data_IF_339726971022
#
_entry.id   IF_339726971022
#
_cell.length_a   1.000
_cell.length_b   1.000
_cell.length_c   1.000
_cell.angle_alpha   90.00
_cell.angle_beta   90.00
_cell.angle_gamma   90.00
#
_symmetry.space_group_name_H-M   'P 1'
#
loop_
_entity.id
_entity.type
_entity.pdbx_description
1 polymer ?
#
# COMPACT_ATOMS: atom_id res chain seq x y z
N UNK A 1 -5.65 -2.42 43.56
CA UNK A 1 -5.29 -3.30 42.41
C UNK A 1 -5.89 -2.85 41.08
N UNK A 2 -5.96 -1.79 40.28
CA UNK A 2 -6.08 -1.99 38.88
C UNK A 2 -5.15 -0.95 38.14
N UNK A 3 -3.94 -0.60 38.01
CA UNK A 3 -3.18 0.04 37.20
C UNK A 3 -2.45 -0.82 36.46
N UNK A 4 -2.52 -2.41 36.55
CA UNK A 4 -1.79 -3.31 35.51
C UNK A 4 -2.69 -3.42 34.42
N UNK A 5 -3.74 -3.65 34.43
CA UNK A 5 -4.83 -3.99 33.43
C UNK A 5 -5.13 -2.58 32.37
N UNK A 6 -4.87 -1.99 32.98
CA UNK A 6 -5.47 -0.54 31.81
C UNK A 6 -3.89 -0.13 31.02
N UNK A 7 -2.50 -0.56 31.43
CA UNK A 7 -1.56 -0.32 31.14
C UNK A 7 -0.91 -1.08 30.35
N UNK A 8 -1.25 -2.53 30.61
CA UNK A 8 -1.36 -3.36 29.64
C UNK A 8 -1.79 -3.20 28.11
N UNK A 9 -3.38 -2.64 28.64
CA UNK A 9 -4.01 -3.02 27.49
C UNK A 9 -3.91 -1.55 26.74
N UNK A 10 -3.20 -0.67 26.95
CA UNK A 10 -3.09 0.87 26.27
C UNK A 10 -0.90 0.34 25.58
N UNK A 11 -0.58 -0.16 26.20
CA UNK A 11 0.44 -0.86 25.54
C UNK A 11 0.31 -1.62 24.14
N UNK A 12 -0.80 -2.87 24.52
CA UNK A 12 -1.07 -3.79 23.66
C UNK A 12 -1.55 -3.22 22.09
N UNK A 13 -2.61 -1.92 22.52
CA UNK A 13 -3.16 -1.13 21.52
C UNK A 13 -1.98 -0.32 21.14
N UNK A 14 -0.96 0.52 21.31
CA UNK A 14 -0.08 1.10 20.83
C UNK A 14 0.83 0.46 20.18
N UNK A 15 1.41 -0.18 20.44
CA UNK A 15 1.86 -1.56 19.76
C UNK A 15 1.59 -1.81 18.49
N UNK A 16 0.33 -1.86 18.64
CA UNK A 16 -0.50 -3.03 16.97
C UNK A 16 -1.23 -1.71 16.31
N UNK A 17 -1.43 -0.64 16.61
CA UNK A 17 -1.90 0.38 16.23
C UNK A 17 -1.03 1.62 15.99
N UNK A 18 0.30 1.27 15.93
CA UNK A 18 1.12 2.17 15.39
C UNK A 18 1.88 2.29 14.41
N UNK A 19 3.00 1.28 13.81
CA UNK A 19 3.58 1.06 13.12
C UNK A 19 2.98 -0.10 12.36
N UNK A 20 2.81 -0.77 12.56
CA UNK A 20 2.37 -2.66 12.45
C UNK A 20 1.33 -2.20 11.75
N UNK A 21 -0.17 -1.47 12.38
CA UNK A 21 -1.11 -0.96 11.35
C UNK A 21 -0.33 -0.38 10.29
N UNK A 22 0.19 0.91 10.19
CA UNK A 22 0.08 1.53 9.23
C UNK A 22 1.01 0.60 8.21
N UNK A 23 2.51 -0.18 8.36
CA UNK A 23 2.75 -1.06 7.84
C UNK A 23 1.62 -1.89 7.07
N UNK A 24 1.08 -2.95 7.62
CA UNK A 24 -0.16 -3.31 7.04
C UNK A 24 -0.87 -2.72 6.31
N UNK A 25 -1.22 -1.32 6.20
CA UNK A 25 -2.05 -0.89 5.30
C UNK A 25 -1.47 -0.36 4.28
N UNK A 26 -0.58 0.01 4.19
CA UNK A 26 0.60 0.51 3.01
C UNK A 26 0.80 -1.02 1.74
N UNK A 27 1.07 -1.68 2.74
CA UNK A 27 1.45 -3.54 2.05
C UNK A 27 0.28 -3.49 1.60
N UNK A 28 -0.84 -3.86 2.07
CA UNK A 28 -2.12 -4.21 1.56
C UNK A 28 -2.33 -3.15 0.30
N UNK A 29 -2.41 -1.63 0.02
CA UNK A 29 -2.57 -0.99 -0.46
C UNK A 29 -1.51 -0.67 -1.78
N UNK A 30 -0.34 -1.18 -1.69
CA UNK A 30 0.84 -1.40 -2.18
C UNK A 30 0.03 -2.31 -3.69
N UNK A 31 0.05 -3.80 -3.03
CA UNK A 31 -0.19 -5.02 -3.60
C UNK A 31 -1.68 -4.30 -4.72
N UNK A 32 -2.67 -3.61 -3.25
CA UNK A 32 -3.93 -3.61 -4.50
C UNK A 32 -3.47 -2.41 -5.79
N UNK A 33 -3.07 -1.44 -5.20
CA UNK A 33 -2.29 -1.00 -6.56
C UNK A 33 -1.88 -1.42 -7.90
N UNK A 34 -0.86 -2.29 -7.15
CA UNK A 34 0.18 -3.28 -8.40
C UNK A 34 -1.30 -4.29 -9.33
N UNK A 35 -2.33 -4.67 -8.52
CA UNK A 35 -2.81 -5.22 -9.18
C UNK A 35 -4.04 -4.83 -10.17
N UNK A 36 -4.61 -3.60 -9.28
CA UNK A 36 -5.56 -2.49 -9.99
C UNK A 36 -4.71 -2.02 -11.55
N UNK A 37 -3.57 -1.58 -11.08
CA UNK A 37 -2.67 -0.78 -12.34
C UNK A 37 -3.01 -2.24 -13.65
N UNK A 38 -2.23 -3.37 -13.71
CA UNK A 38 -2.31 -4.38 -13.98
C UNK A 38 -3.98 -5.09 -14.81
N UNK A 39 -4.76 -4.33 -14.29
CA UNK A 39 -6.51 -4.63 -14.41
C UNK A 39 -6.67 -3.74 -15.81
N UNK A 40 -6.37 -2.57 -15.56
CA UNK A 40 -6.08 -1.12 -16.55
C UNK A 40 -5.84 -1.23 -17.62
N UNK A 41 -4.64 -1.65 -17.84
CA UNK A 41 -3.83 -3.06 -18.81
C UNK A 41 -3.77 -1.14 -20.19
N UNK A 42 -3.49 -0.13 -19.66
CA UNK A 42 -3.05 1.67 -20.22
C UNK A 42 -1.90 1.67 -20.15
N UNK A 43 -1.29 2.71 -20.91
CA UNK A 43 -0.17 3.53 -20.73
C UNK A 43 0.26 4.20 -19.41
N UNK A 44 1.51 4.17 -19.07
CA UNK A 44 2.12 5.50 -18.18
C UNK A 44 1.38 6.82 -18.40
N UNK A 45 1.31 7.96 -17.80
CA UNK A 45 0.83 9.32 -17.82
C UNK A 45 1.96 9.78 -19.38
N UNK A 46 3.61 9.05 -19.25
CA UNK A 46 4.30 10.10 -19.89
C UNK A 46 4.16 9.00 -21.07
N UNK A 47 4.03 7.87 -21.22
CA UNK A 47 4.02 6.84 -22.23
C UNK A 47 2.90 7.05 -23.17
N UNK A 48 1.49 7.88 -22.51
CA UNK A 48 0.31 8.32 -22.68
C UNK A 48 0.34 9.44 -23.77
N UNK A 49 1.40 10.50 -23.34
CA UNK A 49 1.67 11.80 -24.16
C UNK A 49 2.87 11.95 -25.31
N UNK A 50 3.58 10.58 -24.73
CA UNK A 50 4.41 9.93 -26.21
C UNK A 50 3.85 9.03 -26.76
N UNK A 51 2.56 8.83 -27.08
CA UNK A 51 2.07 7.69 -27.74
C UNK A 51 2.70 6.18 -28.22
N UNK A 52 3.26 5.80 -26.62
CA UNK A 52 4.22 5.03 -26.78
C UNK A 52 3.75 3.70 -26.97
N UNK A 53 3.90 2.88 -27.79
CA UNK A 53 2.90 1.70 -28.50
C UNK A 53 3.66 0.31 -27.60
N UNK A 54 2.63 -0.54 -26.88
CA UNK A 54 2.75 -1.17 -26.54
C UNK A 54 4.00 -1.96 -26.21
N UNK A 55 5.05 -2.49 -25.63
CA UNK A 55 4.58 -3.14 -23.53
C UNK A 55 4.92 -1.82 -22.44
N UNK A 56 3.97 -1.22 -22.54
CA UNK A 56 4.08 0.19 -21.25
C UNK A 56 5.07 -0.22 -20.02
N UNK A 57 6.18 0.22 -19.81
CA UNK A 57 7.13 0.13 -18.41
C UNK A 57 6.26 0.29 -17.52
N UNK A 58 5.30 1.41 -17.64
CA UNK A 58 4.42 1.89 -15.98
C UNK A 58 3.50 0.73 -15.89
N UNK A 59 2.86 -0.40 -16.72
CA UNK A 59 2.56 -1.49 -16.27
C UNK A 59 2.94 -2.66 -15.61
N UNK A 60 4.45 -2.61 -15.81
CA UNK A 60 6.05 -3.54 -15.00
C UNK A 60 6.32 -3.37 -14.49
N UNK A 61 6.74 -2.02 -13.58
CA UNK A 61 7.16 -1.86 -12.91
C UNK A 61 5.76 -1.06 -11.56
N UNK A 62 5.58 -1.31 -10.45
CA UNK A 62 4.77 -0.53 -9.50
C UNK A 62 4.99 0.96 -9.47
N UNK A 63 4.00 2.06 -8.99
CA UNK A 63 4.46 2.84 -9.17
C UNK A 63 5.83 3.40 -8.21
#
# INVERSE_FOLDING_TARGET
MYFNSTLDELVIFNVILGFPVLIGVLTISYIYGITRLKKLKGPGIDEFRNQTPPPWKGQRKGF
#
